data_IF_828854569084
#
_entry.id   IF_828854569084
#
_cell.length_a   1.000
_cell.length_b   1.000
_cell.length_c   1.000
_cell.angle_alpha   90.00
_cell.angle_beta   90.00
_cell.angle_gamma   90.00
#
_symmetry.space_group_name_H-M   'P 1'
#
loop_
_entity.id
_entity.type
_entity.pdbx_description
1 polymer ?
#
# COMPACT_ATOMS: atom_id res chain seq x y z
N UNK A 1 4.02 -14.22 32.55
CA UNK A 1 2.50 -14.95 32.14
C UNK A 1 2.07 -14.08 31.15
N UNK A 2 1.59 -13.04 31.43
CA UNK A 2 1.51 -11.48 30.32
C UNK A 2 2.48 -11.63 29.13
N UNK A 3 3.87 -11.67 29.07
CA UNK A 3 4.68 -11.31 28.20
C UNK A 3 4.59 -12.34 27.14
N UNK A 4 5.05 -13.27 27.93
CA UNK A 4 4.30 -15.35 26.57
C UNK A 4 3.55 -14.99 26.10
N UNK A 5 2.56 -14.53 26.13
CA UNK A 5 1.12 -14.39 26.30
C UNK A 5 1.10 -13.41 25.28
N UNK A 6 1.35 -12.51 25.24
CA UNK A 6 1.65 -11.27 23.81
C UNK A 6 2.89 -11.63 22.93
N UNK A 7 3.77 -12.53 23.19
CA UNK A 7 4.68 -12.80 21.71
C UNK A 7 3.93 -14.17 21.03
N UNK A 8 3.26 -14.99 21.75
CA UNK A 8 2.46 -15.69 21.09
C UNK A 8 1.07 -15.52 19.94
N UNK A 9 0.65 -14.40 20.76
CA UNK A 9 -0.14 -13.88 19.63
C UNK A 9 -0.08 -13.21 18.93
N UNK A 10 0.88 -12.54 19.00
CA UNK A 10 1.81 -11.59 17.87
C UNK A 10 2.38 -12.40 16.80
N UNK A 11 2.85 -13.23 17.68
CA UNK A 11 3.05 -14.75 16.46
C UNK A 11 2.50 -14.92 15.26
N UNK A 12 0.74 -15.20 15.94
CA UNK A 12 -0.38 -16.00 15.62
C UNK A 12 -0.42 -15.18 14.44
N UNK A 13 -0.55 -13.60 14.52
CA UNK A 13 -1.64 -12.29 13.94
C UNK A 13 -1.14 -12.91 12.61
N UNK A 14 -1.78 -12.61 11.38
CA UNK A 14 -1.65 -12.57 9.81
C UNK A 14 -0.79 -11.35 9.82
N UNK A 15 0.28 -11.27 9.02
CA UNK A 15 0.67 -9.94 9.15
C UNK A 15 1.15 -9.71 7.12
N UNK A 16 0.78 -9.11 6.62
CA UNK A 16 1.51 -8.59 5.52
C UNK A 16 2.62 -7.91 5.60
N UNK A 17 3.46 -9.17 5.49
CA UNK A 17 4.88 -8.72 5.25
C UNK A 17 4.79 -8.32 4.16
N UNK A 18 5.25 -7.23 3.32
CA UNK A 18 4.67 -7.14 2.08
C UNK A 18 6.18 -6.31 1.16
N UNK A 19 5.73 -6.44 -0.06
CA UNK A 19 6.82 -5.77 -1.38
C UNK A 19 5.84 -4.34 -1.70
N UNK A 20 5.97 -3.58 -1.33
CA UNK A 20 5.40 -2.20 -1.79
C UNK A 20 5.55 -1.26 -2.42
N UNK A 21 5.28 -0.71 -3.74
CA UNK A 21 5.86 0.78 -4.01
C UNK A 21 4.66 1.19 -4.65
N UNK A 22 5.23 2.68 -4.73
CA UNK A 22 4.62 4.02 -5.66
C UNK A 22 5.61 4.71 -6.44
N UNK A 23 5.23 5.25 -7.45
CA UNK A 23 6.16 5.78 -8.37
C UNK A 23 5.37 6.80 -8.93
N UNK A 24 5.99 8.33 -8.86
CA UNK A 24 5.44 9.46 -9.53
C UNK A 24 6.02 9.37 -10.64
N UNK A 25 5.10 9.43 -11.73
CA UNK A 25 5.50 9.13 -13.34
C UNK A 25 5.26 10.97 -14.12
N UNK A 26 5.51 11.18 -15.23
CA UNK A 26 4.97 12.37 -15.85
C UNK A 26 3.43 12.61 -15.79
N UNK A 27 3.24 11.52 -16.43
CA UNK A 27 1.51 11.09 -16.72
C UNK A 27 0.61 10.41 -15.94
N UNK A 28 1.38 10.33 -14.75
CA UNK A 28 0.41 9.56 -13.81
C UNK A 28 1.02 8.97 -12.60
N UNK A 29 0.48 8.15 -11.70
CA UNK A 29 1.26 7.52 -10.43
C UNK A 29 1.22 5.94 -11.09
N UNK A 30 2.06 5.16 -10.56
CA UNK A 30 2.28 3.41 -10.28
C UNK A 30 1.51 3.05 -8.95
N UNK A 31 1.05 2.41 -8.57
CA UNK A 31 0.93 1.55 -7.14
C UNK A 31 1.38 0.11 -7.57
N UNK A 32 2.41 -0.86 -7.17
CA UNK A 32 2.20 -1.98 -6.90
C UNK A 32 2.70 -2.54 -5.88
N UNK A 33 2.62 -3.75 -5.90
CA UNK A 33 1.96 -4.76 -4.41
C UNK A 33 2.31 -6.32 -4.84
N UNK A 34 2.76 -7.36 -3.78
CA UNK A 34 2.81 -8.50 -4.13
C UNK A 34 1.35 -9.02 -3.29
N UNK A 35 1.01 -10.31 -3.47
CA UNK A 35 -0.03 -10.83 -2.83
C UNK A 35 0.06 -12.07 -1.83
N UNK A 36 1.20 -11.81 -1.20
CA UNK A 36 1.35 -13.28 0.13
C UNK A 36 1.13 -12.26 0.97
N UNK A 37 0.33 -13.41 2.71
CA UNK A 37 0.31 -13.49 3.49
C UNK A 37 0.89 -14.40 4.21
N UNK A 38 1.33 -13.46 5.41
CA UNK A 38 2.25 -15.05 6.37
C UNK A 38 1.43 -14.37 7.41
N UNK A 39 2.23 -15.61 8.63
CA UNK A 39 1.47 -15.87 9.71
C UNK A 39 2.91 -16.82 10.25
N UNK A 40 3.48 -16.20 11.09
CA UNK A 40 5.20 -16.21 11.38
C UNK A 40 6.08 -17.09 10.21
N UNK A 41 6.46 -18.02 10.19
CA UNK A 41 7.15 -18.68 8.90
C UNK A 41 6.10 -19.36 8.19
N UNK A 42 4.64 -19.70 8.17
CA UNK A 42 4.24 -19.50 7.16
C UNK A 42 3.48 -19.07 6.50
N UNK A 43 3.19 -19.52 5.35
CA UNK A 43 2.32 -18.85 3.93
C UNK A 43 1.21 -19.31 4.07
N UNK A 44 -0.09 -18.18 4.60
CA UNK A 44 -1.44 -18.58 4.74
C UNK A 44 -2.42 -17.98 3.86
N UNK A 45 -1.96 -16.78 3.29
CA UNK A 45 -2.64 -16.21 1.85
C UNK A 45 -1.71 -16.16 0.83
N UNK A 46 -2.30 -16.62 -0.66
CA UNK A 46 -1.51 -16.51 -1.58
C UNK A 46 -2.18 -15.58 -2.90
N UNK A 47 -3.45 -15.40 -2.31
CA UNK A 47 -3.73 -13.99 -3.58
C UNK A 47 -4.58 -13.21 -2.72
N UNK A 48 -4.13 -12.67 -1.53
CA UNK A 48 -4.65 -11.55 -0.99
C UNK A 48 -4.10 -10.36 -2.00
N UNK A 49 -5.31 -9.04 -2.08
CA UNK A 49 -5.13 -7.60 -2.15
C UNK A 49 -4.76 -6.99 -1.93
N UNK A 50 -3.72 -6.28 -1.41
CA UNK A 50 -3.29 -5.24 -0.92
C UNK A 50 -3.42 -3.99 -1.19
N UNK A 51 -3.63 -4.11 -2.39
CA UNK A 51 -4.09 -2.36 -3.00
C UNK A 51 -5.65 -2.99 -3.47
N UNK A 52 -6.45 -1.41 -2.76
CA UNK A 52 -7.41 -1.47 -2.52
C UNK A 52 -8.43 -0.35 -3.28
N UNK A 53 -9.60 -0.09 -3.61
CA UNK A 53 -10.10 0.69 -4.20
C UNK A 53 -10.95 1.60 -2.77
N UNK A 54 -10.52 3.11 -2.35
CA UNK A 54 -11.38 3.23 -1.43
C UNK A 54 -12.87 3.81 -2.08
N UNK A 55 -12.57 4.61 -3.38
CA UNK A 55 -13.77 4.88 -4.24
C UNK A 55 -13.26 5.10 -5.49
N UNK A 56 -14.10 5.73 -6.36
CA UNK A 56 -13.87 5.29 -7.69
C UNK A 56 -12.83 6.55 -8.01
N UNK A 57 -12.11 7.28 -7.40
CA UNK A 57 -11.31 8.39 -7.77
C UNK A 57 -10.00 8.22 -6.23
N UNK A 58 -10.24 7.48 -5.70
CA UNK A 58 -8.84 6.84 -4.47
C UNK A 58 -8.19 5.41 -4.49
N UNK A 59 -7.34 5.36 -4.33
CA UNK A 59 -6.68 3.70 -4.16
C UNK A 59 -5.80 3.78 -3.27
N UNK A 60 -6.05 2.98 -2.18
CA UNK A 60 -4.60 2.11 -1.02
C UNK A 60 -3.98 1.22 -1.01
N UNK A 61 -2.87 1.52 -0.98
CA UNK A 61 -2.07 -0.08 -0.83
C UNK A 61 -1.09 -0.04 0.60
N UNK A 62 -1.39 -1.39 1.06
CA UNK A 62 -1.38 -1.60 2.54
C UNK A 62 0.15 -2.68 3.08
N UNK A 63 0.34 -2.14 4.10
CA UNK A 63 1.55 -2.87 4.61
C UNK A 63 1.10 -2.85 5.93
N UNK A 64 1.34 -4.20 6.72
CA UNK A 64 1.12 -4.33 8.55
C UNK A 64 0.31 -5.24 8.81
N UNK A 65 -0.58 -4.74 9.87
CA UNK A 65 -1.91 -6.07 9.89
C UNK A 65 -3.01 -6.01 8.96
N UNK A 66 -2.91 -7.33 8.57
CA UNK A 66 -4.54 -7.65 8.17
C UNK A 66 -5.32 -7.11 8.62
N UNK A 67 -6.18 -7.16 9.48
CA UNK A 67 -7.11 -7.22 10.33
C UNK A 67 -7.24 -5.14 10.36
N UNK A 68 -6.26 -5.15 10.46
CA UNK A 68 -5.98 -3.41 10.86
C UNK A 68 -5.97 -2.73 9.58
N UNK A 69 -5.28 -3.14 8.43
CA UNK A 69 -5.40 -2.30 7.29
C UNK A 69 -6.91 -2.79 6.61
N UNK A 70 -7.96 -3.64 7.34
CA UNK A 70 -9.11 -3.91 6.38
C UNK A 70 -10.05 -2.78 7.18
N UNK A 71 -9.85 -2.50 8.56
CA UNK A 71 -10.65 -2.03 9.58
C UNK A 71 -10.34 -0.62 9.31
N UNK A 72 -9.18 0.08 8.66
CA UNK A 72 -8.84 1.23 8.49
C UNK A 72 -8.92 1.52 7.20
N UNK A 73 -8.98 0.54 6.03
CA UNK A 73 -9.77 0.77 4.75
C UNK A 73 -11.20 1.21 4.88
N UNK A 74 -12.29 0.28 5.96
CA UNK A 74 -13.43 0.83 6.02
C UNK A 74 -13.95 1.91 6.97
N UNK A 75 -13.34 2.44 7.39
CA UNK A 75 -13.19 3.67 8.60
C UNK A 75 -12.77 4.60 7.20
N UNK A 76 -11.91 4.64 7.03
CA UNK A 76 -11.65 5.82 5.88
C UNK A 76 -13.04 6.03 4.62
N UNK A 77 -13.11 4.67 3.95
CA UNK A 77 -14.17 4.98 3.26
C UNK A 77 -15.82 5.21 3.65
N UNK A 78 -15.82 4.87 4.90
CA UNK A 78 -17.33 5.55 5.58
C UNK A 78 -17.06 7.18 5.87
N UNK A 79 -15.85 8.01 6.34
CA UNK A 79 -15.68 9.17 6.75
C UNK A 79 -15.77 9.69 5.51
N UNK A 80 -14.66 9.33 4.30
CA UNK A 80 -14.71 10.51 3.48
C UNK A 80 -16.40 10.36 2.16
N UNK A 81 -16.88 9.39 2.84
CA UNK A 81 -18.71 9.06 2.23
C UNK A 81 -19.35 10.16 2.82
N UNK A 82 -19.57 10.02 4.35
CA UNK A 82 -19.97 11.00 5.30
C UNK A 82 -19.62 12.31 4.95
N UNK A 83 -18.91 12.95 4.72
CA UNK A 83 -17.95 13.65 4.17
C UNK A 83 -18.85 14.74 3.11
N UNK A 84 -18.92 13.73 1.90
CA UNK A 84 -19.61 13.92 0.70
C UNK A 84 -20.89 14.05 0.64
N UNK A 85 -21.33 13.48 1.66
CA UNK A 85 -23.38 13.43 1.70
C UNK A 85 -23.34 14.53 2.62
N UNK A 86 -22.60 15.32 3.46
CA UNK A 86 -22.87 16.71 4.22
C UNK A 86 -22.13 17.87 3.38
N UNK A 87 -20.99 17.54 2.90
CA UNK A 87 -20.65 18.63 1.81
C UNK A 87 -20.95 18.88 0.83
N UNK A 88 -21.56 17.79 -0.05
CA UNK A 88 -22.24 17.72 -1.26
C UNK A 88 -20.53 17.65 -2.83
N UNK A 89 -19.43 17.67 -1.65
CA UNK A 89 -18.45 17.44 -2.36
C UNK A 89 -17.30 16.39 -1.98
N UNK A 90 -16.16 16.05 -3.53
CA UNK A 90 -15.54 15.33 -3.20
C UNK A 90 -14.21 15.32 -2.63
N UNK A 91 -13.71 14.48 -1.24
CA UNK A 91 -12.74 14.96 -0.95
C UNK A 91 -11.18 15.14 -2.03
N UNK A 92 -10.60 15.95 -1.72
CA UNK A 92 -9.40 16.06 -2.33
C UNK A 92 -8.47 14.74 -2.02
N UNK A 93 -7.34 14.47 -2.83
CA UNK A 93 -6.59 13.29 -1.79
C UNK A 93 -5.67 13.58 -1.09
N UNK A 94 -5.39 14.92 -1.04
CA UNK A 94 -4.92 15.52 0.14
C UNK A 94 -5.20 15.50 1.19
N UNK A 95 -6.71 15.84 1.34
CA UNK A 95 -7.93 15.45 2.32
C UNK A 95 -7.79 14.72 2.91
N UNK A 96 -8.11 13.24 2.20
CA UNK A 96 -7.99 11.88 2.25
C UNK A 96 -6.61 11.28 3.30
N UNK A 97 -5.89 12.00 2.81
CA UNK A 97 -4.51 11.15 3.22
C UNK A 97 -4.44 12.20 4.59
N UNK A 98 -4.64 12.98 5.15
CA UNK A 98 -4.47 13.99 6.35
C UNK A 98 -5.50 13.18 7.31
N UNK A 99 -7.16 12.52 6.31
CA UNK A 99 -7.95 11.73 7.44
C UNK A 99 -7.12 10.34 7.93
N UNK A 100 -6.64 9.59 6.94
CA UNK A 100 -5.77 8.38 7.23
C UNK A 100 -4.47 8.45 8.47
N UNK A 101 -3.87 9.86 7.70
CA UNK A 101 -2.59 10.13 9.28
C UNK A 101 -3.81 10.03 10.31
N UNK A 102 -4.98 10.81 10.43
CA UNK A 102 -5.17 10.96 12.04
C UNK A 102 -5.72 9.42 12.23
N UNK A 103 -6.40 8.89 11.63
CA UNK A 103 -7.27 7.52 12.07
C UNK A 103 -5.75 6.56 12.37
N UNK A 104 -4.85 6.81 11.62
CA UNK A 104 -3.30 6.20 12.18
C UNK A 104 -2.94 6.23 12.89
N UNK A 105 -2.53 7.80 13.50
CA UNK A 105 -1.78 8.42 14.65
C UNK A 105 -2.90 7.67 15.54
N UNK A 106 -4.23 8.09 15.47
CA UNK A 106 -4.75 7.41 16.90
C UNK A 106 -4.73 6.12 17.55
N UNK A 107 -4.76 5.17 16.08
CA UNK A 107 -4.99 4.03 16.26
C UNK A 107 -3.40 3.33 16.91
N UNK A 108 -2.28 3.71 16.53
CA UNK A 108 -1.16 2.84 17.16
C UNK A 108 -0.99 3.57 18.13
N UNK A 109 -1.30 5.11 18.99
CA UNK A 109 -1.74 5.35 20.47
C UNK A 109 -2.98 4.89 20.96
N UNK A 110 -3.70 4.04 21.08
CA UNK A 110 -4.84 3.50 21.22
C UNK A 110 -3.60 2.57 22.05
N UNK A 111 -3.87 2.18 23.49
CA UNK A 111 -3.09 1.20 24.08
C UNK A 111 -4.19 0.16 23.73
N UNK A 112 -3.54 -1.20 23.41
CA UNK A 112 -4.16 -2.49 23.01
C UNK A 112 -3.06 -3.61 23.02
N UNK A 113 -3.44 -4.65 23.71
CA UNK A 113 -2.53 -5.90 23.59
C UNK A 113 -2.11 -6.20 21.80
N UNK A 114 -2.46 -6.08 21.26
CA UNK A 114 -1.97 -6.08 19.76
C UNK A 114 -1.77 -4.65 19.52
N UNK A 115 -0.68 -4.28 18.59
CA UNK A 115 -0.47 -2.59 18.37
C UNK A 115 -0.47 -2.98 17.04
N UNK A 116 -1.82 -2.06 16.65
CA UNK A 116 -2.10 -1.15 15.59
C UNK A 116 -1.03 -0.71 14.19
N UNK A 117 -0.07 -1.80 13.75
CA UNK A 117 0.96 -1.59 13.06
C UNK A 117 0.50 -1.31 11.16
N UNK A 118 0.49 -0.30 10.81
CA UNK A 118 -0.08 -0.37 9.37
C UNK A 118 0.54 0.92 8.68
N UNK A 119 1.23 0.42 7.47
CA UNK A 119 1.81 1.67 6.70
C UNK A 119 0.85 2.01 5.65
N UNK A 120 0.79 2.89 4.59
CA UNK A 120 0.19 3.23 3.57
C UNK A 120 0.38 3.97 2.81
N UNK A 121 0.39 3.55 1.30
CA UNK A 121 0.16 4.52 0.14
C UNK A 121 -0.96 4.76 -0.51
N UNK A 122 -1.39 6.65 -0.55
CA UNK A 122 -2.71 6.50 -0.55
C UNK A 122 -2.49 7.78 -2.15
N UNK A 123 -3.04 7.03 -3.09
CA UNK A 123 -3.27 8.07 -4.34
C UNK A 123 -4.43 8.11 -4.90
N UNK A 124 -4.47 8.59 -5.82
CA UNK A 124 -6.16 9.15 -6.60
C UNK A 124 -5.72 10.44 -7.53
N UNK A 125 -7.24 10.85 -8.28
CA UNK A 125 -7.13 12.07 -9.03
C UNK A 125 -8.39 13.03 -8.40
N UNK A 126 -7.67 14.15 -8.09
CA UNK A 126 -8.56 15.37 -7.97
C UNK A 126 -9.62 15.76 -8.75
N UNK A 127 -10.63 16.66 -8.65
CA UNK A 127 -11.96 17.37 -9.77
C UNK A 127 -10.84 17.87 -10.69
N UNK A 128 -9.87 18.69 -10.65
CA UNK A 128 -8.96 19.18 -11.24
C UNK A 128 -8.04 18.54 -12.34
N UNK A 129 -8.35 17.25 -11.89
CA UNK A 129 -7.21 16.12 -12.86
C UNK A 129 -6.04 16.10 -12.03
N UNK A 130 -5.52 16.77 -10.87
CA UNK A 130 -4.27 16.49 -10.55
C UNK A 130 -4.10 15.35 -9.79
N UNK A 131 -3.08 14.68 -10.12
CA UNK A 131 -2.69 13.02 -9.60
C UNK A 131 -1.67 13.63 -8.55
N UNK A 132 -1.95 12.88 -7.13
CA UNK A 132 -1.31 13.01 -6.09
C UNK A 132 -1.02 11.48 -5.60
N UNK A 133 0.64 11.16 -4.84
CA UNK A 133 0.73 10.00 -4.09
C UNK A 133 0.84 10.60 -3.23
N UNK A 134 0.82 9.92 -2.04
CA UNK A 134 1.07 10.17 -0.40
C UNK A 134 1.49 8.96 0.48
N UNK A 135 2.76 9.42 0.75
CA UNK A 135 2.79 8.04 2.24
C UNK A 135 2.40 8.19 3.59
N UNK A 136 1.36 7.21 4.21
CA UNK A 136 1.63 7.36 5.68
C UNK A 136 1.80 6.21 6.63
N UNK A 137 3.47 6.90 7.30
CA UNK A 137 4.07 5.74 7.95
C UNK A 137 3.02 5.40 9.15
N UNK A 138 3.53 4.08 9.91
CA UNK A 138 2.76 3.46 10.79
C UNK A 138 2.60 4.50 12.10
N UNK A 139 3.18 5.08 12.16
CA UNK A 139 3.32 6.47 13.02
C UNK A 139 2.56 7.63 13.26
N UNK A 140 1.68 7.64 11.95
CA UNK A 140 0.78 8.66 11.42
C UNK A 140 1.39 9.93 11.05
N UNK A 141 2.84 10.21 10.85
CA UNK A 141 3.31 10.77 9.72
C UNK A 141 2.65 10.40 8.10
N UNK A 142 2.68 11.78 7.61
CA UNK A 142 1.59 11.96 6.33
C UNK A 142 2.42 12.86 5.43
N UNK A 143 3.57 12.87 4.04
CA UNK A 143 3.68 13.50 2.98
C UNK A 143 3.40 12.97 1.67
N UNK A 144 3.41 14.55 0.89
CA UNK A 144 3.61 13.84 -0.34
C UNK A 144 4.68 13.56 -0.80
N UNK A 145 4.58 12.41 -1.99
CA UNK A 145 5.97 11.85 -2.78
C UNK A 145 5.97 12.46 -4.11
N UNK A 146 7.18 12.66 -4.27
CA UNK A 146 7.96 13.69 -5.68
C UNK A 146 8.23 12.87 -6.33
N UNK A 147 8.60 11.67 -6.05
CA UNK A 147 9.75 10.03 -7.02
C UNK A 147 8.94 9.44 -6.90
N UNK A 148 9.13 8.43 -5.61
CA UNK A 148 8.82 7.17 -5.52
C UNK A 148 8.33 7.01 -3.61
N UNK A 149 8.34 5.75 -3.21
CA UNK A 149 8.36 5.34 -2.10
C UNK A 149 7.46 3.84 -2.04
N UNK A 150 8.36 3.09 -0.95
CA UNK A 150 8.01 1.52 -0.86
C UNK A 150 7.85 1.50 1.21
N UNK A 151 7.04 2.93 1.34
CA UNK A 151 6.40 2.61 2.64
C UNK A 151 6.74 1.52 3.91
N UNK A 152 7.88 2.07 4.93
CA UNK A 152 7.79 0.69 5.49
C UNK A 152 7.60 -1.24 5.07
N UNK A 153 7.43 -1.41 3.77
CA UNK A 153 6.93 -2.69 3.79
C UNK A 153 8.23 -3.47 3.73
N UNK A 154 8.38 -5.07 4.05
CA UNK A 154 9.56 -5.67 4.10
C UNK A 154 10.81 -5.60 3.16
N UNK A 155 10.38 -5.64 1.76
CA UNK A 155 10.53 -5.72 0.95
C UNK A 155 11.17 -4.25 0.53
N UNK A 156 10.72 -3.34 1.21
CA UNK A 156 11.79 -2.04 1.03
C UNK A 156 12.82 -1.97 0.51
N UNK A 157 13.67 -2.71 0.88
CA UNK A 157 15.70 -2.47 0.66
C UNK A 157 15.86 -2.77 -0.80
N UNK A 158 14.81 -3.97 -1.14
CA UNK A 158 15.43 -4.13 -2.43
C UNK A 158 14.33 -3.70 -3.57
N UNK A 159 13.79 -2.93 -3.34
CA UNK A 159 12.60 -1.96 -4.17
C UNK A 159 13.25 -0.69 -3.95
N UNK A 160 14.15 -0.19 -3.75
CA UNK A 160 14.65 1.03 -3.19
C UNK A 160 15.88 0.90 -4.16
N UNK A 161 16.64 0.15 -3.52
CA UNK A 161 17.89 -0.44 -4.08
C UNK A 161 17.80 -0.72 -6.37
N UNK A 162 16.63 -1.20 -6.69
CA UNK A 162 16.62 -1.16 -7.82
C UNK A 162 15.72 0.24 -8.23
N UNK A 163 14.82 0.98 -7.48
CA UNK A 163 14.44 2.49 -7.83
C UNK A 163 15.81 3.72 -8.09
N UNK A 164 16.67 3.58 -7.16
CA UNK A 164 17.87 4.07 -7.18
C UNK A 164 18.74 4.53 -8.13
N UNK A 165 18.93 3.13 -8.98
CA UNK A 165 19.63 2.69 -9.85
C UNK A 165 18.50 2.99 -11.24
N UNK A 166 17.19 2.83 -11.52
CA UNK A 166 17.10 2.73 -12.67
C UNK A 166 16.09 3.94 -12.70
N UNK A 167 14.75 4.38 -11.66
CA UNK A 167 13.93 5.51 -11.60
C UNK A 167 15.24 7.13 -12.37
N UNK A 168 13.90 7.85 -13.05
CA UNK A 168 13.98 8.83 -13.61
C UNK A 168 12.57 9.76 -13.35
N UNK A 169 13.13 10.98 -13.03
CA UNK A 169 11.55 11.40 -13.02
C UNK A 169 11.05 12.62 -13.84
N UNK A 170 11.50 11.95 -15.47
CA UNK A 170 10.90 12.16 -16.70
C UNK A 170 10.11 10.67 -17.01
N UNK A 171 9.99 9.66 -16.26
CA UNK A 171 9.32 8.12 -16.77
C UNK A 171 7.83 8.24 -16.63
N UNK A 172 7.31 8.04 -17.87
CA UNK A 172 6.30 7.72 -18.16
C UNK A 172 5.49 6.81 -17.70
N UNK A 173 4.15 6.42 -17.38
CA UNK A 173 3.25 5.03 -17.01
C UNK A 173 4.10 4.01 -17.45
N UNK A 174 3.83 4.38 -19.19
CA UNK A 174 4.21 2.44 -19.85
C UNK A 174 5.55 2.05 -19.38
N UNK A 175 6.42 2.69 -18.98
CA UNK A 175 7.57 2.22 -18.56
C UNK A 175 7.93 2.17 -17.22
N UNK A 176 7.09 2.94 -16.47
CA UNK A 176 7.15 3.05 -14.72
C UNK A 176 6.64 1.36 -14.55
N UNK A 177 5.47 0.82 -15.52
CA UNK A 177 4.62 -0.57 -15.33
C UNK A 177 5.97 -0.85 -15.10
N UNK A 178 6.97 -1.15 -15.86
CA UNK A 178 7.91 -2.30 -16.33
C UNK A 178 8.92 -2.23 -15.22
N UNK A 179 9.01 -0.79 -14.29
CA UNK A 179 10.19 -0.74 -13.38
C UNK A 179 8.98 -0.94 -12.22
N UNK A 180 8.18 -0.76 -11.56
CA UNK A 180 7.47 -1.85 -10.98
C UNK A 180 7.40 -3.18 -10.56
N UNK A 181 7.59 -3.41 -11.42
CA UNK A 181 7.51 -5.24 -11.92
C UNK A 181 8.66 -5.44 -11.35
N UNK A 182 9.36 -4.91 -12.15
CA UNK A 182 11.16 -4.96 -12.00
C UNK A 182 11.63 -5.00 -10.40
N UNK A 183 10.80 -3.87 -9.54
CA UNK A 183 11.10 -3.58 -8.21
C UNK A 183 10.57 -5.09 -7.33
N UNK A 184 9.57 -5.56 -7.64
CA UNK A 184 8.55 -6.58 -6.92
C UNK A 184 9.21 -7.61 -7.46
N UNK A 185 10.09 -7.90 -8.59
CA UNK A 185 10.57 -9.63 -8.81
C UNK A 185 11.42 -9.28 -7.99
N UNK A 186 12.45 -8.21 -7.86
CA UNK A 186 13.40 -8.00 -7.08
C UNK A 186 13.25 -8.71 -5.46
N UNK A 187 12.18 -8.28 -4.95
CA UNK A 187 11.76 -8.41 -3.62
C UNK A 187 10.95 -9.52 -3.29
N UNK A 188 10.32 -10.01 -4.60
CA UNK A 188 9.97 -11.56 -3.91
C UNK A 188 11.14 -12.47 -4.21
N UNK A 189 12.00 -12.49 -4.55
CA UNK A 189 12.97 -13.05 -4.55
C UNK A 189 13.99 -13.80 -3.41
N UNK A 190 13.32 -12.13 -2.40
CA UNK A 190 14.51 -12.48 -1.56
C UNK A 190 13.92 -12.17 -0.42
N UNK A 191 12.48 -11.01 -0.09
CA UNK A 191 11.74 -11.16 1.07
C UNK A 191 11.17 -12.75 1.32
N UNK A 192 11.02 -13.02 1.81
CA UNK A 192 10.07 -14.10 2.94
C UNK A 192 8.74 -13.57 2.75
N UNK A 193 8.63 -12.79 3.41
CA UNK A 193 6.93 -11.86 3.50
C UNK A 193 6.14 -11.79 2.17
N UNK A 194 7.04 -11.65 0.99
CA UNK A 194 6.28 -11.06 -0.05
C UNK A 194 6.07 -12.72 -1.54
N UNK A 195 5.63 -12.28 -2.07
CA UNK A 195 5.44 -13.57 -3.01
C UNK A 195 4.25 -13.89 -3.98
N UNK A 196 3.91 -15.03 -4.49
CA UNK A 196 2.55 -15.75 -4.92
C UNK A 196 1.98 -14.63 -5.77
N UNK A 197 2.25 -13.95 -6.56
CA UNK A 197 1.87 -12.85 -7.55
C UNK A 197 1.78 -11.52 -7.14
N UNK A 198 1.74 -10.37 -8.07
CA UNK A 198 2.04 -9.30 -8.11
C UNK A 198 0.40 -8.41 -8.53
N UNK A 199 0.23 -7.40 -8.04
CA UNK A 199 -0.87 -6.23 -8.88
C UNK A 199 -0.49 -4.96 -9.29
N UNK A 200 -0.53 -4.65 -10.16
CA UNK A 200 0.03 -2.74 -10.18
C UNK A 200 -1.15 -2.25 -10.53
N UNK A 201 -1.31 -1.14 -10.17
CA UNK A 201 -2.14 -0.40 -10.52
C UNK A 201 -2.28 1.39 -11.00
N UNK A 202 -2.24 1.66 -12.33
CA UNK A 202 -2.10 3.09 -12.69
C UNK A 202 -2.99 3.82 -12.06
N UNK A 203 -2.74 5.17 -11.54
CA UNK A 203 -3.42 6.31 -11.45
C UNK A 203 -3.40 7.60 -12.40
N UNK A 204 -4.43 7.87 -13.31
CA UNK A 204 -4.19 8.97 -14.39
C UNK A 204 -4.75 10.52 -14.46
N UNK A 205 -5.44 11.40 -15.25
CA UNK A 205 -6.00 12.17 -15.35
C UNK A 205 -7.72 10.99 -15.64
N UNK A 206 -7.20 10.12 -16.68
CA UNK A 206 -8.66 9.32 -16.57
C UNK A 206 -9.03 8.59 -15.89
N UNK A 207 -8.52 8.41 -14.38
CA UNK A 207 -9.23 7.37 -13.55
C UNK A 207 -8.20 6.09 -13.14
N UNK A 208 -8.83 5.57 -12.28
CA UNK A 208 -7.80 4.45 -11.66
C UNK A 208 -8.01 3.24 -12.63
N UNK A 209 -6.94 2.51 -12.63
CA UNK A 209 -7.05 0.85 -13.75
C UNK A 209 -6.35 0.14 -13.25
N UNK A 210 -6.84 -0.99 -12.90
CA UNK A 210 -5.64 -2.71 -12.62
C UNK A 210 -5.13 -2.93 -14.08
N UNK A 211 -3.93 -2.73 -14.21
CA UNK A 211 -3.22 -2.86 -15.48
C UNK A 211 -2.50 -4.71 -15.20
N UNK A 212 -1.82 -4.36 -14.07
CA UNK A 212 -1.49 -5.74 -14.35
C UNK A 212 -2.04 -7.05 -12.90
N UNK A 213 -2.13 -7.73 -12.83
CA UNK A 213 -2.89 -9.67 -12.07
C UNK A 213 -1.91 -10.03 -12.24
N UNK A 214 -0.96 -10.89 -12.13
CA UNK A 214 -0.11 -11.65 -12.47
C UNK A 214 0.07 -12.76 -11.31
N UNK A 215 0.04 -13.82 -11.31
CA UNK A 215 0.18 -15.43 -10.60
C UNK A 215 1.60 -15.87 -10.55
N UNK A 216 2.44 -15.71 -9.42
CA UNK A 216 3.77 -16.62 -9.40
C UNK A 216 3.55 -18.16 -9.19
N UNK A 217 3.27 -18.75 -10.21
CA UNK A 217 3.27 -20.09 -9.79
C UNK A 217 4.62 -21.19 -10.03
N UNK A 218 4.66 -21.52 -9.25
CA UNK A 218 5.88 -22.80 -8.82
C UNK A 218 6.03 -23.49 -10.11
N UNK A 219 6.93 -23.63 -11.17
CA UNK A 219 6.86 -24.79 -11.53
C UNK A 219 8.19 -25.52 -11.19
N UNK A 220 7.95 -26.85 -10.84
CA UNK A 220 8.80 -27.58 -10.44
C UNK A 220 8.73 -28.77 -11.84
N UNK A 221 10.20 -28.74 -12.16
CA UNK A 221 10.44 -29.92 -13.76
C UNK A 221 11.00 -31.13 -12.91
#
# INVERSE_FOLDING_TARGET
MYSKMNEEIQKSMLKSSTSLVGIVCKDGIILGADRRVTSGSLIMGKNYKKILRVNDYLVVAYTGGVADAQLTNKILAAELKLRELRTKEKSTVKEAAHLLSMITYRNIRTPSMIMNIVGTLISGVDKDGKVSLFTIEPAGGAYEVEDYDANFSSGMPYILGVLEGEYKKDIVTQQGIELVKKCLKSSTQRDVGSGNGIDVFTITKSGIEHVVAEEIVPQYK
#
